data_IF_065767834782
#
_entry.id   IF_065767834782
#
_cell.length_a   1.000
_cell.length_b   1.000
_cell.length_c   1.000
_cell.angle_alpha   90.00
_cell.angle_beta   90.00
_cell.angle_gamma   90.00
#
_symmetry.space_group_name_H-M   'P 1'
#
loop_
_entity.id
_entity.type
_entity.pdbx_description
1 polymer ?
#
# COMPACT_ATOMS: atom_id res chain seq x y z
N UNK A 1 -6.14 20.43 -12.37
CA UNK A 1 -5.15 21.48 -11.75
C UNK A 1 -5.33 21.59 -10.43
N UNK A 2 -5.88 20.78 -9.57
CA UNK A 2 -6.05 20.69 -8.11
C UNK A 2 -4.97 19.70 -7.61
N UNK A 3 -5.20 18.35 -8.33
CA UNK A 3 -4.33 17.66 -8.33
C UNK A 3 -2.62 17.97 -8.36
N UNK A 4 -2.70 18.83 -9.01
CA UNK A 4 -0.80 19.50 -9.31
C UNK A 4 -0.41 20.01 -8.16
N UNK A 5 -1.48 20.59 -7.04
CA UNK A 5 -0.90 21.74 -5.89
C UNK A 5 -0.76 20.51 -4.40
N UNK A 6 -1.54 19.54 -4.80
CA UNK A 6 -1.14 18.53 -3.94
C UNK A 6 -0.15 17.69 -3.24
N UNK A 7 0.33 17.46 -4.62
CA UNK A 7 1.55 17.04 -5.21
C UNK A 7 3.36 17.49 -4.75
N UNK A 8 3.23 19.13 -5.09
CA UNK A 8 4.36 19.53 -5.22
C UNK A 8 4.44 20.19 -3.03
N UNK A 9 3.01 19.98 -3.00
CA UNK A 9 2.58 20.40 -1.28
C UNK A 9 3.29 19.14 -0.29
N UNK A 10 3.28 17.93 -0.92
CA UNK A 10 3.80 16.45 -0.37
C UNK A 10 5.07 16.66 -0.75
N UNK A 11 5.70 16.42 -1.48
CA UNK A 11 7.21 17.15 -1.83
C UNK A 11 7.38 17.81 -1.42
N UNK A 12 7.63 18.74 -0.79
CA UNK A 12 8.19 20.07 0.33
C UNK A 12 8.19 19.69 1.78
N UNK A 13 7.11 18.95 1.92
CA UNK A 13 7.21 18.27 3.50
C UNK A 13 8.29 17.15 3.32
N UNK A 14 8.56 16.39 2.61
CA UNK A 14 9.74 15.52 2.46
C UNK A 14 10.91 16.18 2.49
N UNK A 15 11.41 16.95 1.59
CA UNK A 15 12.20 17.64 1.12
C UNK A 15 12.80 18.56 2.78
N UNK A 16 12.26 18.77 3.77
CA UNK A 16 12.16 19.47 4.80
C UNK A 16 12.71 18.99 5.98
N UNK A 17 12.94 17.20 5.80
CA UNK A 17 13.50 16.35 6.85
C UNK A 17 14.93 15.82 6.73
N UNK A 18 15.23 16.35 5.55
CA UNK A 18 16.90 16.31 5.26
C UNK A 18 17.76 17.18 5.97
N UNK A 19 17.43 18.31 6.76
CA UNK A 19 18.33 18.99 7.46
C UNK A 19 18.45 18.83 9.09
N UNK A 20 19.44 17.59 8.99
CA UNK A 20 19.49 17.30 10.86
C UNK A 20 20.76 18.45 10.63
N UNK A 21 20.36 19.61 11.86
CA UNK A 21 21.52 20.31 12.43
C UNK A 21 23.04 19.34 13.17
N UNK A 22 23.50 19.16 11.92
CA UNK A 22 25.06 18.83 12.27
C UNK A 22 25.61 19.53 13.66
N UNK A 23 25.43 19.28 14.27
CA UNK A 23 26.12 20.04 15.79
C UNK A 23 27.69 19.32 15.87
N UNK A 24 28.14 20.13 15.08
CA UNK A 24 29.56 20.13 15.00
C UNK A 24 30.35 20.36 16.19
N UNK A 25 30.59 19.21 17.05
CA UNK A 25 31.14 19.33 18.30
C UNK A 25 32.53 19.73 17.62
N UNK A 26 33.40 20.35 17.90
CA UNK A 26 35.01 21.18 17.96
C UNK A 26 35.36 20.52 18.96
N UNK A 27 36.41 19.09 18.25
CA UNK A 27 36.99 18.64 19.23
C UNK A 27 38.63 19.13 18.96
N UNK A 28 39.42 19.52 20.39
CA UNK A 28 40.23 20.89 20.40
C UNK A 28 41.39 19.72 19.73
N UNK A 29 41.98 19.80 18.49
CA UNK A 29 43.04 19.71 18.33
C UNK A 29 44.64 19.00 18.62
N UNK A 30 44.80 17.88 18.50
CA UNK A 30 45.96 17.19 18.76
C UNK A 30 46.63 17.11 18.22
N UNK A 31 47.72 18.06 17.49
CA UNK A 31 48.94 17.36 16.28
C UNK A 31 49.61 16.32 16.45
N UNK A 32 49.59 15.23 15.57
CA UNK A 32 51.29 14.75 15.23
C UNK A 32 50.87 14.39 13.54
N UNK A 33 52.38 14.84 12.96
CA UNK A 33 52.24 14.13 11.64
C UNK A 33 53.06 13.06 11.64
N UNK A 34 52.52 12.42 10.42
CA UNK A 34 53.63 11.66 9.94
C UNK A 34 52.98 11.29 8.34
N UNK A 35 54.17 11.40 7.30
CA UNK A 35 54.12 11.15 6.03
C UNK A 35 54.52 10.32 5.95
N UNK A 36 53.79 8.96 5.29
CA UNK A 36 54.49 8.16 4.02
C UNK A 36 54.02 8.04 2.93
N UNK A 37 54.63 8.72 1.88
CA UNK A 37 54.96 8.48 0.24
C UNK A 37 55.17 7.30 -0.34
N UNK A 38 54.40 6.89 -1.01
CA UNK A 38 54.50 5.70 -2.47
C UNK A 38 54.16 5.53 -3.31
N UNK A 39 54.00 6.48 -4.37
CA UNK A 39 53.94 5.63 -6.16
C UNK A 39 52.64 5.76 -6.59
N UNK A 40 52.93 6.14 -7.82
CA UNK A 40 51.44 5.71 -9.11
C UNK A 40 52.27 4.31 -9.84
N UNK A 41 51.26 4.12 -10.00
CA UNK A 41 51.15 2.96 -10.97
C UNK A 41 49.70 3.08 -11.85
N UNK A 42 50.28 3.37 -13.26
CA UNK A 42 48.91 2.94 -14.04
C UNK A 42 49.36 1.88 -15.14
N UNK A 43 48.28 1.75 -16.28
CA UNK A 43 47.21 1.38 -16.40
C UNK A 43 47.54 0.10 -17.31
N UNK A 44 46.85 -1.32 -16.78
CA UNK A 44 46.76 -2.36 -17.90
C UNK A 44 45.29 -2.84 -18.09
N UNK A 45 45.21 -2.11 -19.59
CA UNK A 45 44.11 -2.42 -20.81
C UNK A 45 43.62 -4.12 -20.45
N UNK A 46 42.35 -4.90 -20.31
CA UNK A 46 42.10 -5.52 -20.37
C UNK A 46 40.76 -5.88 -20.81
N UNK A 47 41.11 -5.83 -22.44
CA UNK A 47 40.08 -5.96 -23.17
C UNK A 47 38.90 -7.24 -22.68
N UNK A 48 37.66 -6.76 -22.40
CA UNK A 48 36.11 -7.41 -21.96
C UNK A 48 35.73 -7.63 -22.97
N UNK A 49 35.71 -8.58 -23.68
CA UNK A 49 34.36 -9.15 -24.77
C UNK A 49 33.27 -8.95 -24.11
N UNK A 50 32.40 -7.49 -24.83
CA UNK A 50 30.95 -7.65 -24.64
C UNK A 50 30.08 -8.84 -24.96
N UNK A 51 29.88 -10.13 -24.37
CA UNK A 51 28.89 -10.64 -24.14
C UNK A 51 27.76 -9.76 -23.55
N UNK A 52 26.60 -9.39 -23.83
CA UNK A 52 25.66 -8.65 -23.93
C UNK A 52 24.87 -9.49 -23.32
N UNK A 53 24.34 -9.91 -21.96
CA UNK A 53 23.17 -11.18 -21.26
C UNK A 53 22.15 -10.21 -21.58
N UNK A 54 21.50 -10.23 -22.88
CA UNK A 54 20.09 -10.14 -22.82
C UNK A 54 19.53 -11.47 -21.78
N UNK A 55 18.59 -10.84 -20.81
CA UNK A 55 18.16 -11.21 -19.55
C UNK A 55 16.70 -10.68 -20.00
N UNK A 56 16.75 -11.97 -20.61
CA UNK A 56 15.31 -12.10 -21.26
C UNK A 56 14.72 -13.44 -20.51
N UNK A 57 15.86 -14.26 -20.13
CA UNK A 57 15.43 -15.49 -19.42
C UNK A 57 14.58 -15.50 -17.87
N UNK A 58 14.55 -14.18 -17.23
CA UNK A 58 13.94 -14.34 -15.75
C UNK A 58 12.73 -13.95 -15.78
N UNK A 59 12.08 -13.41 -16.75
CA UNK A 59 10.50 -13.49 -16.54
C UNK A 59 10.06 -14.49 -16.44
N UNK A 60 9.92 -15.86 -17.27
CA UNK A 60 9.12 -16.57 -17.52
C UNK A 60 8.81 -17.86 -15.99
N UNK A 61 9.85 -17.68 -15.79
CA UNK A 61 10.25 -18.36 -14.46
C UNK A 61 9.44 -17.58 -13.24
N UNK A 62 8.82 -16.35 -13.11
CA UNK A 62 7.96 -16.02 -11.81
C UNK A 62 6.95 -15.71 -12.26
N UNK A 63 6.32 -16.30 -13.63
CA UNK A 63 4.84 -15.84 -13.92
C UNK A 63 4.11 -17.61 -13.69
N UNK A 64 2.96 -16.81 -12.95
CA UNK A 64 1.78 -18.31 -12.51
C UNK A 64 1.29 -18.74 -14.05
N UNK A 65 -0.07 -19.34 -13.42
CA UNK A 65 -0.92 -19.53 -14.80
C UNK A 65 -1.39 -18.67 -15.19
N UNK A 66 -1.36 -18.09 -16.41
CA UNK A 66 -1.95 -16.97 -17.59
C UNK A 66 -3.72 -17.15 -17.07
N UNK A 67 -4.25 -16.36 -17.30
CA UNK A 67 -5.64 -16.50 -17.61
C UNK A 67 -6.22 -16.84 -18.18
N UNK A 68 -5.43 -16.83 -19.66
CA UNK A 68 -6.21 -17.71 -20.64
C UNK A 68 -6.27 -19.30 -20.34
N UNK A 69 -6.33 -19.86 -18.99
CA UNK A 69 -5.81 -21.22 -19.15
C UNK A 69 -6.84 -21.70 -18.18
N UNK A 70 -7.61 -22.47 -18.05
CA UNK A 70 -8.64 -23.24 -17.21
C UNK A 70 -8.46 -23.20 -15.89
N UNK A 71 -6.69 -23.06 -15.53
CA UNK A 71 -6.29 -23.34 -14.27
C UNK A 71 -6.07 -22.20 -13.52
N UNK A 72 -6.44 -21.07 -13.97
CA UNK A 72 -6.47 -19.82 -13.35
C UNK A 72 -7.22 -19.10 -12.23
N UNK A 73 -8.47 -20.44 -12.81
CA UNK A 73 -9.23 -20.32 -11.60
C UNK A 73 -9.28 -21.45 -10.54
N UNK A 74 -8.33 -22.38 -10.74
CA UNK A 74 -7.69 -22.86 -9.76
C UNK A 74 -6.75 -22.38 -8.89
N UNK A 75 -5.82 -22.21 -9.65
CA UNK A 75 -5.11 -20.87 -9.11
C UNK A 75 -5.20 -20.20 -8.17
N UNK A 76 -5.81 -18.96 -8.66
CA UNK A 76 -7.10 -18.03 -7.62
C UNK A 76 -7.67 -18.50 -6.47
N UNK A 77 -8.20 -19.78 -6.60
CA UNK A 77 -8.70 -20.52 -5.27
C UNK A 77 -7.77 -20.64 -4.46
N UNK A 78 -6.61 -21.66 -4.66
CA UNK A 78 -4.78 -21.91 -4.34
C UNK A 78 -4.39 -20.83 -3.55
N UNK A 79 -4.34 -19.49 -3.89
CA UNK A 79 -4.09 -18.48 -3.43
C UNK A 79 -4.84 -17.96 -2.47
N UNK A 80 -5.75 -17.82 -2.67
CA UNK A 80 -7.01 -17.37 -1.65
C UNK A 80 -6.96 -18.20 -0.14
N UNK A 81 -6.83 -19.46 -0.80
CA UNK A 81 -6.67 -20.47 0.82
C UNK A 81 -5.37 -20.42 1.38
N UNK A 82 -4.40 -20.23 0.66
CA UNK A 82 -2.79 -20.03 1.01
C UNK A 82 -3.27 -18.61 2.10
N UNK A 83 -3.29 -17.68 1.61
CA UNK A 83 -3.75 -16.23 2.24
C UNK A 83 -4.77 -16.23 3.65
N UNK A 84 -5.28 -16.98 3.79
CA UNK A 84 -6.87 -17.66 4.69
C UNK A 84 -6.38 -18.67 5.21
N UNK A 85 -5.02 -19.79 5.60
CA UNK A 85 -4.65 -20.14 6.12
C UNK A 85 -2.95 -19.45 7.15
N UNK A 86 -3.03 -18.17 6.32
CA UNK A 86 -1.70 -17.40 6.75
C UNK A 86 -1.93 -16.85 8.18
N UNK A 87 -2.15 -17.35 9.14
CA UNK A 87 -2.04 -16.47 10.42
C UNK A 87 -1.54 -15.28 10.63
N UNK A 88 -0.72 -14.89 10.69
CA UNK A 88 0.24 -13.62 10.53
C UNK A 88 -0.61 -13.16 9.28
N UNK A 89 -0.40 -11.46 10.08
CA UNK A 89 -0.88 -10.48 9.10
C UNK A 89 -0.21 -10.01 8.56
N UNK A 90 1.56 -9.79 9.25
CA UNK A 90 2.51 -9.64 8.05
C UNK A 90 2.94 -10.97 7.25
N UNK A 91 3.10 -11.97 7.82
CA UNK A 91 3.04 -13.44 6.53
C UNK A 91 1.72 -13.42 5.43
N UNK A 92 0.76 -12.74 5.66
CA UNK A 92 -0.65 -12.75 4.60
C UNK A 92 -0.11 -10.97 3.95
N UNK A 93 0.70 -10.11 4.48
CA UNK A 93 0.94 -8.89 3.52
C UNK A 93 2.17 -9.71 2.44
N UNK A 94 2.82 -10.76 2.89
CA UNK A 94 4.27 -10.99 2.25
C UNK A 94 3.70 -11.56 0.76
N UNK A 95 2.93 -12.32 1.39
CA UNK A 95 1.88 -13.80 0.73
C UNK A 95 1.42 -12.60 -0.58
N UNK A 96 0.47 -11.62 -0.20
CA UNK A 96 -0.32 -10.68 -1.42
C UNK A 96 0.94 -9.84 -2.18
N UNK A 97 2.27 -9.66 -1.85
CA UNK A 97 3.00 -8.63 -2.21
C UNK A 97 3.90 -10.03 -3.53
N UNK A 98 3.94 -11.25 -3.26
CA UNK A 98 4.53 -12.28 -4.07
C UNK A 98 3.62 -12.43 -5.33
N UNK A 99 1.77 -12.80 -4.63
CA UNK A 99 0.80 -12.77 -5.94
C UNK A 99 1.00 -11.45 -6.62
N UNK A 100 0.82 -10.17 -5.96
CA UNK A 100 0.92 -9.09 -7.08
C UNK A 100 1.98 -8.71 -8.24
N UNK A 101 3.47 -9.97 -7.85
CA UNK A 101 4.13 -10.01 -8.81
C UNK A 101 4.17 -10.77 -9.82
N UNK A 102 3.88 -12.14 -9.26
CA UNK A 102 3.28 -12.92 -10.57
C UNK A 102 2.20 -12.09 -11.23
N UNK A 103 1.43 -11.22 -10.62
CA UNK A 103 0.43 -10.77 -11.62
C UNK A 103 1.24 -9.97 -12.84
N UNK A 104 1.69 -9.57 -12.24
CA UNK A 104 2.51 -8.45 -13.26
C UNK A 104 3.51 -9.41 -14.21
N UNK A 105 3.97 -10.28 -13.82
CA UNK A 105 4.74 -11.15 -15.13
C UNK A 105 3.90 -11.60 -15.18
N UNK A 106 2.77 -12.64 -15.19
CA UNK A 106 1.46 -12.46 -16.26
C UNK A 106 1.08 -11.41 -17.11
N UNK A 107 1.14 -10.34 -16.91
CA UNK A 107 0.63 -9.51 -17.33
C UNK A 107 1.32 -8.75 -18.42
N UNK A 108 2.92 -8.79 -18.41
CA UNK A 108 3.63 -8.77 -19.22
C UNK A 108 4.03 -9.80 -20.39
N UNK A 109 3.53 -11.30 -20.05
CA UNK A 109 3.26 -12.26 -20.94
C UNK A 109 2.07 -11.67 -21.74
N UNK A 110 0.89 -11.46 -21.46
CA UNK A 110 -0.56 -11.08 -22.32
C UNK A 110 0.20 -10.08 -23.09
N UNK A 111 0.71 -8.98 -22.91
CA UNK A 111 1.20 -7.90 -23.35
C UNK A 111 2.07 -8.49 -24.84
N UNK A 112 3.21 -9.95 -24.90
CA UNK A 112 3.71 -9.88 -25.40
C UNK A 112 2.72 -11.09 -26.66
N UNK A 113 2.10 -11.42 -25.98
CA UNK A 113 1.04 -12.21 -26.67
C UNK A 113 -0.10 -11.45 -27.73
N UNK A 114 -0.10 -9.74 -27.02
CA UNK A 114 -1.06 -8.77 -27.90
C UNK A 114 -2.40 -9.13 -27.10
N UNK A 115 -2.42 -9.51 -25.95
CA UNK A 115 -3.90 -9.93 -25.32
C UNK A 115 -4.57 -9.08 -24.29
N UNK A 116 -4.82 -7.66 -25.11
CA UNK A 116 -4.89 -6.81 -24.47
C UNK A 116 -5.91 -6.88 -23.35
N UNK A 117 -7.17 -7.56 -23.78
CA UNK A 117 -8.16 -7.85 -22.78
C UNK A 117 -7.76 -8.47 -21.58
N UNK A 118 -6.76 -9.74 -21.74
CA UNK A 118 -6.26 -10.21 -20.37
C UNK A 118 -5.63 -9.52 -19.65
N UNK A 119 -4.10 -8.85 -20.09
CA UNK A 119 -3.50 -8.02 -19.70
C UNK A 119 -4.25 -6.81 -18.92
N UNK A 120 -5.20 -6.63 -18.85
CA UNK A 120 -6.63 -5.41 -18.42
C UNK A 120 -7.05 -6.36 -17.26
N UNK A 121 -7.27 -7.20 -17.93
CA UNK A 121 -8.09 -8.05 -16.23
C UNK A 121 -6.46 -8.27 -14.85
N UNK A 122 -5.61 -8.85 -15.44
CA UNK A 122 -4.30 -8.72 -14.82
C UNK A 122 -3.84 -7.96 -13.62
N UNK A 123 -3.46 -6.94 -14.69
CA UNK A 123 -3.39 -5.51 -13.90
C UNK A 123 -4.68 -4.83 -12.86
N UNK A 124 -5.73 -5.09 -13.20
CA UNK A 124 -6.52 -5.06 -12.45
C UNK A 124 -6.62 -6.11 -11.37
N UNK A 125 -6.23 -7.57 -10.80
CA UNK A 125 -6.12 -8.10 -10.03
C UNK A 125 -4.51 -7.75 -9.42
N UNK A 126 -3.89 -7.71 -10.23
CA UNK A 126 -2.96 -6.77 -9.33
C UNK A 126 -2.78 -5.72 -8.74
N UNK A 127 -3.73 -4.82 -9.10
CA UNK A 127 -4.01 -3.62 -8.04
C UNK A 127 -5.29 -3.78 -6.85
N UNK A 128 -6.05 -4.89 -7.16
CA UNK A 128 -6.61 -5.19 -6.14
C UNK A 128 -5.48 -6.34 -4.81
N UNK A 129 -4.62 -6.76 -4.98
CA UNK A 129 -3.47 -7.45 -4.59
C UNK A 129 -2.62 -7.07 -3.85
N UNK A 130 -2.01 -5.72 -4.36
CA UNK A 130 -1.59 -4.58 -3.72
C UNK A 130 -3.05 -3.48 -2.77
N UNK A 131 -3.87 -3.57 -3.19
CA UNK A 131 -4.82 -2.64 -2.05
C UNK A 131 -4.78 -3.78 -0.77
N UNK A 132 -5.09 -4.78 -0.77
CA UNK A 132 -5.34 -5.90 0.61
C UNK A 132 -3.99 -6.01 1.05
N UNK A 133 -2.84 -6.61 0.88
CA UNK A 133 -1.61 -5.85 1.08
C UNK A 133 -0.99 -4.91 1.59
N UNK A 134 -1.70 -3.26 0.77
CA UNK A 134 -1.13 -1.88 2.16
C UNK A 134 -2.68 -2.68 3.17
N UNK A 135 -3.93 -2.97 2.97
CA UNK A 135 -4.69 -3.14 4.29
C UNK A 135 -4.21 -3.81 5.40
N UNK A 136 -3.73 -5.08 5.08
CA UNK A 136 -2.59 -5.91 5.90
C UNK A 136 -1.61 -5.14 6.70
N UNK A 137 -1.46 -4.06 5.77
CA UNK A 137 -0.17 -3.04 6.55
C UNK A 137 -0.54 -2.43 7.47
N UNK A 138 -1.88 -2.14 6.80
CA UNK A 138 -2.22 -0.79 7.21
C UNK A 138 -2.79 -1.16 9.24
N UNK A 139 -3.31 -2.80 9.18
CA UNK A 139 -4.10 -3.44 10.59
C UNK A 139 -2.92 -3.76 10.82
N UNK A 140 -1.57 -3.83 10.68
CA UNK A 140 -0.38 -3.79 11.55
C UNK A 140 -0.28 -2.75 12.13
N UNK A 141 -0.25 -1.81 11.42
CA UNK A 141 -0.40 -0.08 12.23
C UNK A 141 -0.75 0.08 13.41
N UNK A 142 -2.22 -0.21 12.74
CA UNK A 142 -3.56 0.12 14.25
C UNK A 142 -3.43 -0.79 15.45
N UNK A 143 -2.80 -2.00 14.64
CA UNK A 143 -3.11 -3.22 15.99
C UNK A 143 -1.78 -2.70 16.95
N UNK A 144 -0.50 -2.43 16.13
CA UNK A 144 0.77 -1.76 17.73
C UNK A 144 -0.02 -0.50 18.25
N UNK A 145 -0.47 0.37 17.66
CA UNK A 145 -1.17 1.70 18.29
C UNK A 145 -2.01 1.09 19.38
N UNK A 146 -3.31 0.09 19.07
CA UNK A 146 -3.61 -0.21 20.22
C UNK A 146 -2.97 -0.79 21.09
N UNK A 147 -2.04 -1.72 20.96
CA UNK A 147 -1.30 -2.61 22.00
C UNK A 147 -0.15 -0.74 22.89
N UNK A 148 -0.09 -0.03 22.18
CA UNK A 148 1.06 1.65 23.14
C UNK A 148 -0.23 1.99 24.08
N UNK A 149 -1.64 1.59 23.93
CA UNK A 149 -2.25 2.74 24.56
C UNK A 149 -2.41 3.75 24.45
N UNK A 150 -2.04 4.22 23.74
CA UNK A 150 -2.38 5.56 22.94
C UNK A 150 -3.84 5.82 22.48
N UNK A 151 -4.54 5.64 22.86
CA UNK A 151 -5.89 5.45 22.29
C UNK A 151 -6.50 7.13 21.74
N UNK A 152 -5.85 6.49 20.55
CA UNK A 152 -6.47 7.23 19.19
C UNK A 152 -8.06 7.84 19.33
N UNK A 153 -8.40 8.97 20.16
CA UNK A 153 -9.47 9.57 20.02
C UNK A 153 -10.36 9.28 18.84
N UNK A 154 -10.74 8.12 18.29
CA UNK A 154 -11.64 9.04 17.09
C UNK A 154 -12.09 10.14 16.69
N UNK A 155 -11.24 10.64 15.74
CA UNK A 155 -11.91 11.68 15.21
C UNK A 155 -13.57 12.11 14.46
N UNK A 156 -14.40 12.11 15.72
CA UNK A 156 -15.50 12.46 15.85
C UNK A 156 -15.73 14.42 15.72
N UNK A 157 -15.86 14.42 14.27
CA UNK A 157 -15.96 16.00 13.85
C UNK A 157 -16.86 16.75 14.53
N UNK A 158 -16.70 17.27 15.24
CA UNK A 158 -17.65 18.29 16.72
C UNK A 158 -16.96 19.68 16.81
N UNK A 159 -16.81 20.66 16.34
CA UNK A 159 -16.47 22.03 15.91
C UNK A 159 -17.16 22.47 17.26
N UNK A 160 -16.53 23.24 18.20
CA UNK A 160 -16.90 24.10 19.47
C UNK A 160 -15.54 24.80 19.13
N UNK A 161 -15.68 25.93 19.18
CA UNK A 161 -14.61 26.90 19.72
C UNK A 161 -15.05 26.77 21.17
N UNK A 162 -13.64 27.02 22.14
CA UNK A 162 -14.17 28.53 22.97
C UNK A 162 -12.37 28.79 23.71
N UNK A 163 -12.63 30.18 23.85
CA UNK A 163 -11.62 30.95 23.95
C UNK A 163 -11.45 30.79 25.79
N UNK A 164 -10.23 31.08 26.34
CA UNK A 164 -9.34 31.64 27.38
C UNK A 164 -8.66 31.37 28.38
N UNK A 165 -7.68 32.51 28.05
CA UNK A 165 -6.63 32.92 29.12
C UNK A 165 -6.45 32.49 30.37
N UNK A 166 -5.39 31.50 30.96
CA UNK A 166 -4.10 32.00 31.44
C UNK A 166 -4.51 31.90 33.42
N UNK A 167 -3.63 30.99 33.47
CA UNK A 167 -3.41 31.52 34.85
C UNK A 167 -1.89 30.47 35.56
N UNK A 168 -0.35 30.55 35.18
CA UNK A 168 0.77 30.10 35.85
C UNK A 168 0.92 30.01 37.36
N UNK A 169 0.64 29.08 38.11
CA UNK A 169 1.04 28.64 39.45
C UNK A 169 1.76 27.45 39.15
N UNK A 170 3.12 28.09 39.59
CA UNK A 170 4.37 26.95 39.52
C UNK A 170 4.10 26.26 41.17
N UNK A 171 3.17 24.98 41.17
CA UNK A 171 3.46 23.96 42.29
C UNK A 171 4.53 22.71 41.89
N UNK A 172 5.62 23.02 42.91
CA UNK A 172 6.74 22.17 43.05
C UNK A 172 5.75 20.52 43.38
N UNK A 173 5.27 19.75 42.96
CA UNK A 173 4.97 18.70 42.89
C UNK A 173 5.85 17.67 42.98
N UNK A 174 6.12 17.00 44.03
CA UNK A 174 6.86 15.53 43.88
C UNK A 174 5.93 14.73 43.05
N UNK A 175 6.05 14.54 41.57
CA UNK A 175 5.25 13.54 41.09
C UNK A 175 6.05 12.53 41.03
N UNK A 176 6.17 11.22 41.55
CA UNK A 176 6.19 9.73 41.59
C UNK A 176 5.87 9.73 39.66
N UNK A 177 7.67 9.51 39.29
CA UNK A 177 7.36 9.21 38.20
C UNK A 177 6.84 7.54 37.82
N UNK A 178 5.82 7.95 37.47
CA UNK A 178 5.46 6.59 36.39
C UNK A 178 5.86 6.69 35.45
N UNK A 179 6.33 5.05 35.08
CA UNK A 179 7.13 4.87 34.29
C UNK A 179 6.58 4.70 32.95
N UNK A 180 6.47 6.45 32.32
CA UNK A 180 6.03 5.92 31.18
C UNK A 180 6.92 5.75 30.10
N UNK A 181 8.02 4.58 30.16
CA UNK A 181 9.30 3.57 29.84
C UNK A 181 8.21 3.22 28.09
N UNK A 182 7.62 3.65 27.26
CA UNK A 182 7.38 3.37 26.01
C UNK A 182 9.02 2.42 25.24
N UNK A 183 8.20 1.24 25.63
CA UNK A 183 8.94 -0.06 25.59
C UNK A 183 8.42 -0.07 23.61
N UNK A 184 9.52 0.67 22.59
CA UNK A 184 9.31 1.40 21.41
C UNK A 184 9.46 -0.25 21.11
N UNK A 185 8.54 -1.13 20.24
CA UNK A 185 8.89 -2.17 19.76
C UNK A 185 9.11 -1.75 18.21
N UNK A 186 10.42 -1.93 18.32
CA UNK A 186 11.71 -1.68 17.52
C UNK A 186 11.19 -2.95 16.06
N UNK A 187 11.22 -4.15 16.86
CA UNK A 187 10.69 -5.17 15.76
C UNK A 187 9.96 -4.91 14.65
N UNK A 188 8.32 -4.40 15.33
CA UNK A 188 7.27 -4.85 14.22
C UNK A 188 7.21 -3.59 13.18
N UNK A 189 7.95 -2.02 13.60
CA UNK A 189 8.55 -0.51 12.97
C UNK A 189 9.37 -1.47 11.96
N UNK A 190 10.31 -2.40 12.23
CA UNK A 190 10.92 -3.09 10.83
C UNK A 190 10.66 -3.84 10.06
N UNK A 191 9.60 -4.56 10.47
CA UNK A 191 9.08 -5.35 9.54
C UNK A 191 8.02 -4.95 8.58
N UNK A 192 7.21 -3.72 9.30
CA UNK A 192 6.30 -2.72 8.44
C UNK A 192 7.15 -1.99 7.30
N UNK A 193 8.37 -1.42 8.03
CA UNK A 193 9.23 -0.75 6.97
C UNK A 193 9.64 -1.94 5.95
N UNK A 194 9.94 -3.06 5.91
CA UNK A 194 10.68 -4.28 4.89
C UNK A 194 9.21 -4.73 4.12
N UNK A 195 8.25 -4.78 4.54
CA UNK A 195 7.20 -5.18 3.89
C UNK A 195 6.47 -3.41 3.10
N UNK A 196 6.55 -2.16 3.12
CA UNK A 196 6.55 -1.74 2.37
C UNK A 196 7.51 -1.21 1.64
N UNK A 197 8.49 -1.31 1.94
CA UNK A 197 9.97 -1.74 0.60
C UNK A 197 9.54 -2.45 -0.36
N UNK A 198 8.99 -3.66 -0.13
CA UNK A 198 9.05 -4.74 -0.70
C UNK A 198 7.48 -4.41 -2.07
N UNK A 199 6.60 -4.29 -1.28
CA UNK A 199 5.40 -3.21 -2.15
C UNK A 199 6.10 -2.01 -2.67
N UNK A 200 6.83 -1.30 -2.46
CA UNK A 200 7.66 -0.27 -3.62
C UNK A 200 8.34 -0.54 -4.58
N UNK A 201 8.87 -1.82 -4.69
CA UNK A 201 9.63 -2.86 -5.34
C UNK A 201 8.73 -2.98 -6.11
N UNK A 202 7.35 -3.68 -5.65
CA UNK A 202 6.43 -4.67 -7.02
C UNK A 202 6.01 -3.25 -7.53
N UNK A 203 5.78 -2.20 -6.76
CA UNK A 203 4.93 -0.87 -7.75
C UNK A 203 6.17 -0.33 -8.67
N UNK A 204 7.25 -0.34 -8.77
CA UNK A 204 8.60 0.35 -9.21
C UNK A 204 8.51 -0.67 -10.49
N UNK A 205 8.36 -2.08 -10.64
CA UNK A 205 8.29 -2.99 -11.86
C UNK A 205 7.28 -2.78 -12.64
N UNK A 206 6.06 -3.03 -11.57
CA UNK A 206 4.58 -2.19 -12.66
C UNK A 206 4.66 -1.37 -13.50
N UNK A 207 5.47 0.15 -12.95
CA UNK A 207 6.10 1.36 -13.38
C UNK A 207 6.64 0.99 -14.46
N UNK A 208 7.69 -0.26 -14.72
CA UNK A 208 8.39 -1.03 -15.81
C UNK A 208 7.46 -1.55 -16.86
N UNK A 209 6.49 -2.26 -16.59
CA UNK A 209 5.59 -2.96 -17.29
C UNK A 209 5.12 -1.92 -18.00
N UNK A 210 4.12 -1.15 -17.38
CA UNK A 210 3.47 -0.22 -17.98
C UNK A 210 4.06 0.40 -19.25
N UNK A 211 5.65 0.89 -18.69
CA UNK A 211 6.59 1.96 -19.90
C UNK A 211 6.55 0.65 -20.82
N UNK A 212 6.65 -0.79 -21.33
CA UNK A 212 7.41 -1.55 -22.11
C UNK A 212 5.67 -1.48 -22.85
N UNK A 213 4.09 -1.68 -21.79
CA UNK A 213 3.01 -2.00 -22.35
C UNK A 213 2.34 -0.87 -23.01
N UNK A 214 2.93 0.08 -22.90
CA UNK A 214 2.37 1.88 -23.39
C UNK A 214 2.31 1.53 -25.14
N UNK A 215 3.43 1.11 -25.59
CA UNK A 215 3.38 0.93 -26.92
C UNK A 215 2.19 0.12 -28.16
N UNK A 216 1.97 -1.04 -27.45
CA UNK A 216 0.69 -1.47 -27.34
C UNK A 216 -0.84 -1.26 -27.41
N UNK A 217 -0.72 -0.29 -26.47
CA UNK A 217 -2.16 -0.07 -26.02
C UNK A 217 -2.85 1.51 -26.28
N UNK A 218 -4.04 1.35 -26.27
CA UNK A 218 -4.32 3.02 -26.54
C UNK A 218 -4.30 4.04 -25.85
N UNK A 219 -4.06 5.27 -25.68
CA UNK A 219 -3.41 6.15 -25.19
C UNK A 219 -4.69 6.18 -23.71
N UNK A 220 -5.33 6.39 -23.99
CA UNK A 220 -6.63 6.24 -23.19
C UNK A 220 -6.67 4.74 -22.18
N UNK A 221 -6.18 3.52 -22.71
CA UNK A 221 -6.11 2.28 -21.51
C UNK A 221 -4.22 2.51 -20.68
N UNK A 222 -3.91 3.11 -21.76
CA UNK A 222 -2.36 3.64 -20.83
C UNK A 222 -2.75 4.96 -19.93
N UNK A 223 -3.24 5.60 -20.32
CA UNK A 223 -3.83 6.42 -19.06
C UNK A 223 -4.38 5.76 -17.99
N UNK A 224 -5.32 5.36 -18.11
CA UNK A 224 -6.24 4.84 -17.17
C UNK A 224 -5.26 3.57 -16.13
N UNK A 225 -4.42 2.96 -16.67
CA UNK A 225 -3.67 1.82 -15.94
C UNK A 225 -2.50 2.99 -15.14
N UNK A 226 -1.43 3.64 -15.89
CA UNK A 226 -0.67 4.86 -15.19
C UNK A 226 -1.62 5.27 -13.97
N UNK A 227 -2.73 5.85 -14.20
CA UNK A 227 -3.57 6.27 -12.91
C UNK A 227 -3.44 5.40 -11.73
N UNK A 228 -4.64 3.76 -11.89
CA UNK A 228 -4.37 3.13 -10.65
C UNK A 228 -3.37 2.82 -10.14
N UNK A 229 -1.91 2.48 -11.04
CA UNK A 229 -0.76 2.47 -10.23
C UNK A 229 -0.03 3.34 -9.13
N UNK A 230 -0.16 4.79 -9.88
CA UNK A 230 0.35 5.75 -9.36
C UNK A 230 -0.92 6.52 -7.93
N UNK A 231 -2.35 6.03 -8.13
CA UNK A 231 -3.25 5.88 -7.21
C UNK A 231 -2.59 4.93 -5.59
N UNK A 232 -2.26 4.04 -6.32
CA UNK A 232 -1.80 2.76 -5.26
C UNK A 232 -0.35 3.14 -4.64
N UNK A 233 0.72 3.83 -5.66
CA UNK A 233 2.09 4.61 -4.73
C UNK A 233 1.31 5.50 -3.82
N UNK A 234 0.82 6.24 -4.29
CA UNK A 234 0.82 7.14 -3.32
C UNK A 234 0.11 6.88 -1.88
N UNK A 235 -0.60 5.94 -1.51
CA UNK A 235 -1.20 5.05 -0.67
C UNK A 235 -0.08 4.65 0.15
N UNK A 236 0.78 4.01 -0.48
CA UNK A 236 1.66 3.19 -0.13
C UNK A 236 3.31 4.41 0.60
N UNK A 237 2.96 5.48 0.14
CA UNK A 237 4.12 6.67 0.44
C UNK A 237 3.45 7.35 1.60
N UNK A 238 2.60 7.65 1.36
CA UNK A 238 1.57 8.00 2.78
C UNK A 238 1.34 6.90 3.87
N UNK A 239 1.18 5.41 3.78
CA UNK A 239 1.74 4.87 5.10
C UNK A 239 3.29 4.62 5.42
N UNK A 240 4.32 4.93 4.48
CA UNK A 240 5.80 4.77 5.08
C UNK A 240 6.06 6.30 5.39
N UNK A 241 5.38 7.25 5.13
CA UNK A 241 5.59 8.44 5.96
C UNK A 241 5.04 8.44 7.30
N UNK A 242 3.73 7.93 7.40
CA UNK A 242 2.95 7.93 8.86
C UNK A 242 3.96 6.77 9.50
N UNK A 243 4.51 5.37 8.98
CA UNK A 243 5.58 4.95 10.05
C UNK A 243 6.86 5.45 10.67
N UNK A 244 7.35 6.25 9.65
CA UNK A 244 8.57 6.90 9.47
C UNK A 244 8.28 7.93 10.89
N UNK A 245 6.90 8.87 10.80
CA UNK A 245 6.47 9.28 11.71
C UNK A 245 6.30 9.08 13.11
N UNK A 246 5.87 8.08 13.46
CA UNK A 246 5.84 6.78 14.75
C UNK A 246 7.26 6.79 15.02
N UNK A 247 7.91 6.35 14.30
CA UNK A 247 9.26 6.10 14.81
C UNK A 247 9.83 7.19 15.38
N UNK A 248 10.24 8.63 14.76
CA UNK A 248 10.53 9.56 15.08
C UNK A 248 9.85 10.07 16.42
N UNK A 249 8.58 10.14 16.72
CA UNK A 249 8.00 10.19 17.84
C UNK A 249 8.28 9.51 18.65
N UNK A 250 8.72 8.51 18.37
CA UNK A 250 8.72 7.00 19.68
C UNK A 250 10.17 7.83 20.51
N UNK A 251 11.93 7.86 18.98
CA UNK A 251 12.63 8.23 19.68
C UNK A 251 12.86 9.15 20.12
N UNK A 252 11.97 10.48 20.32
CA UNK A 252 11.53 11.97 20.85
C UNK A 252 11.15 11.36 22.44
N UNK A 253 9.86 10.60 22.86
CA UNK A 253 9.92 9.98 23.39
C UNK A 253 10.98 9.63 24.91
N UNK A 254 11.79 8.92 23.82
CA UNK A 254 13.37 7.94 24.91
C UNK A 254 14.44 9.82 24.95
N UNK A 255 14.18 10.39 23.83
CA UNK A 255 15.44 11.47 24.69
C UNK A 255 14.62 11.92 25.39
N UNK A 256 13.65 12.85 25.63
CA UNK A 256 12.67 12.88 26.32
C UNK A 256 12.47 12.52 28.00
N UNK A 257 12.42 10.92 28.05
CA UNK A 257 13.08 9.82 28.97
C UNK A 257 14.61 10.57 29.69
N UNK A 258 15.59 10.06 28.89
CA UNK A 258 16.73 9.98 28.75
C UNK A 258 17.05 11.69 29.64
N UNK A 259 16.71 12.98 28.92
CA UNK A 259 17.03 14.05 29.25
C UNK A 259 16.38 13.97 30.85
N UNK A 260 15.41 13.91 31.26
CA UNK A 260 14.71 13.85 32.96
C UNK A 260 15.61 12.80 33.87
N UNK A 261 16.11 11.85 33.22
CA UNK A 261 17.00 10.77 33.99
C UNK A 261 18.47 11.62 34.20
N UNK A 262 18.90 12.36 33.22
CA UNK A 262 19.91 13.13 33.37
C UNK A 262 19.49 14.19 34.27
N UNK A 263 18.61 15.22 33.99
CA UNK A 263 18.07 16.29 35.28
C UNK A 263 18.10 15.75 36.93
N UNK A 264 17.54 14.30 36.58
CA UNK A 264 17.66 13.46 37.93
C UNK A 264 18.97 13.41 39.06
N UNK A 265 20.15 12.95 37.92
CA UNK A 265 21.42 12.32 38.36
C UNK A 265 22.28 14.37 38.62
N UNK A 266 21.92 15.48 37.85
CA UNK A 266 22.18 16.64 38.10
C UNK A 266 21.60 16.70 39.45
N UNK A 267 20.46 16.45 39.81
CA UNK A 267 19.81 16.93 40.85
C UNK A 267 20.80 16.30 42.26
N UNK A 268 20.64 15.41 42.31
CA UNK A 268 21.25 14.46 43.33
C UNK A 268 22.98 15.02 43.39
N UNK A 269 23.12 15.55 42.46
CA UNK A 269 24.89 15.99 42.71
C UNK A 269 24.69 17.36 43.05
N UNK A 270 23.67 18.23 43.59
CA UNK A 270 24.27 19.20 44.01
C UNK A 270 24.45 19.98 42.94
N UNK A 271 24.98 20.47 42.30
CA UNK A 271 25.88 21.28 40.95
C UNK A 271 24.73 21.81 40.43
N UNK A 272 25.02 23.00 40.90
CA UNK A 272 23.87 24.07 40.35
C UNK A 272 24.37 24.38 38.54
N UNK A 273 25.23 23.93 38.59
CA UNK A 273 25.63 24.52 36.56
C UNK A 273 25.20 23.30 35.97
N UNK A 274 24.98 22.09 36.81
CA UNK A 274 24.82 21.00 35.69
C UNK A 274 23.15 20.70 36.21
N UNK A 275 22.56 21.43 36.75
CA UNK A 275 21.15 21.36 36.79
C UNK A 275 20.37 21.94 35.91
N UNK A 276 21.21 23.17 35.78
CA UNK A 276 20.89 24.28 34.95
C UNK A 276 21.16 23.85 33.51
N UNK A 277 22.19 23.16 32.88
CA UNK A 277 22.50 22.55 31.54
C UNK A 277 21.25 21.78 31.49
N UNK A 278 20.93 20.59 32.39
CA UNK A 278 19.91 19.48 32.42
C UNK A 278 18.37 19.77 32.04
N UNK A 279 17.87 20.83 32.66
CA UNK A 279 17.03 21.70 32.48
C UNK A 279 16.50 22.46 31.04
N UNK A 280 17.68 23.19 30.93
CA UNK A 280 17.50 23.42 29.04
C UNK A 280 17.53 22.12 28.00
N UNK A 281 18.26 20.34 28.82
CA UNK A 281 17.97 19.52 28.05
C UNK A 281 16.68 19.00 27.79
N UNK A 282 16.38 18.66 29.19
CA UNK A 282 14.51 17.98 29.35
C UNK A 282 13.69 19.07 28.58
N UNK A 283 13.72 20.81 28.82
CA UNK A 283 13.12 21.99 27.70
C UNK A 283 12.91 21.55 26.30
N UNK A 284 14.19 21.33 26.00
CA UNK A 284 14.65 21.36 24.40
C UNK A 284 13.85 19.67 23.40
N UNK A 285 14.08 18.72 24.49
CA UNK A 285 13.76 16.98 24.38
C UNK A 285 12.57 17.02 24.54
N UNK A 286 12.01 17.92 25.15
CA UNK A 286 10.13 17.81 25.40
C UNK A 286 9.67 18.71 24.18
N UNK A 287 10.23 19.96 23.68
CA UNK A 287 9.77 20.94 22.61
C UNK A 287 9.84 19.83 21.10
N UNK A 288 11.17 18.97 21.26
CA UNK A 288 11.04 17.86 19.73
C UNK A 288 9.97 16.64 20.34
N UNK A 289 9.57 16.16 21.53
CA UNK A 289 8.81 15.33 21.45
C UNK A 289 7.15 15.89 21.33
N UNK A 290 6.77 17.43 21.55
CA UNK A 290 6.08 17.42 20.82
C UNK A 290 5.55 18.03 19.37
N UNK A 291 6.65 18.61 19.05
CA UNK A 291 7.12 18.75 17.41
C UNK A 291 6.52 17.30 16.56
N UNK A 292 7.37 16.44 17.02
CA UNK A 292 6.88 14.96 16.70
C UNK A 292 5.73 14.14 16.81
N UNK A 293 5.14 14.94 17.95
CA UNK A 293 3.52 14.08 18.00
C UNK A 293 3.00 15.03 17.04
N UNK A 294 2.89 16.04 16.99
CA UNK A 294 2.12 16.98 15.79
C UNK A 294 2.53 16.68 14.20
N UNK A 295 3.74 16.16 13.87
CA UNK A 295 4.07 15.82 12.91
C UNK A 295 3.41 14.22 12.65
N UNK A 296 3.32 13.53 13.36
CA UNK A 296 2.65 12.16 13.93
C UNK A 296 1.25 12.38 13.22
N UNK A 297 0.36 13.61 13.58
CA UNK A 297 -1.33 14.06 13.94
C UNK A 297 -1.28 14.08 12.11
N UNK A 298 -0.38 15.11 12.09
CA UNK A 298 -0.29 15.79 10.51
C UNK A 298 -0.15 14.80 9.41
N UNK A 299 0.87 13.51 9.57
CA UNK A 299 0.70 12.69 8.65
C UNK A 299 -0.25 11.49 8.53
N UNK A 300 -0.52 11.53 9.54
CA UNK A 300 -1.87 10.36 9.78
C UNK A 300 -3.61 11.30 8.95
N UNK A 301 -3.30 12.37 9.42
CA UNK A 301 -4.21 12.91 8.83
C UNK A 301 -4.02 13.03 6.84
N UNK A 302 -2.73 13.28 6.76
CA UNK A 302 -2.52 12.73 4.99
C UNK A 302 -2.70 11.81 4.88
N UNK A 303 -2.44 10.82 5.94
CA UNK A 303 -2.66 9.50 5.38
C UNK A 303 -4.02 9.04 4.84
N UNK A 304 -5.04 9.59 5.84
CA UNK A 304 -6.27 9.30 5.56
C UNK A 304 -7.31 9.71 4.39
N UNK A 305 -6.80 11.09 4.20
CA UNK A 305 -6.76 11.36 2.90
C UNK A 305 -6.65 11.45 1.68
N UNK A 306 -4.64 10.97 1.76
CA UNK A 306 -4.54 10.07 0.74
C UNK A 306 -5.45 9.08 0.04
N UNK A 307 -6.11 7.99 1.32
CA UNK A 307 -6.81 6.70 0.76
C UNK A 307 -8.16 6.80 -0.05
N UNK A 308 -8.72 8.18 0.82
CA UNK A 308 -10.06 8.72 0.56
C UNK A 308 -10.22 9.10 -0.70
N UNK A 309 -9.07 10.05 -1.49
CA UNK A 309 -8.83 10.01 -3.02
C UNK A 309 -8.72 9.33 -3.59
N UNK A 310 -7.43 8.21 -3.12
CA UNK A 310 -6.98 6.81 -3.82
C UNK A 310 -8.59 6.47 -4.36
N UNK A 311 -9.36 5.70 -3.03
CA UNK A 311 -10.46 5.08 -3.11
C UNK A 311 -11.03 5.68 -4.39
N UNK A 312 -11.36 6.94 -4.14
CA UNK A 312 -12.38 8.03 -4.69
C UNK A 312 -11.42 7.93 -6.67
N UNK A 313 -10.30 7.83 -7.07
CA UNK A 313 -10.04 7.75 -7.81
C UNK A 313 -10.20 6.24 -8.81
N UNK A 314 -9.86 5.10 -7.84
CA UNK A 314 -10.09 3.93 -8.72
C UNK A 314 -11.68 3.68 -8.94
N UNK A 315 -12.75 4.02 -8.21
CA UNK A 315 -13.77 4.05 -7.99
C UNK A 315 -14.28 4.66 -9.90
N UNK A 316 -13.64 5.98 -10.11
CA UNK A 316 -14.04 7.02 -11.26
C UNK A 316 -13.20 6.31 -12.66
N UNK A 317 -11.91 5.40 -12.09
CA UNK A 317 -11.17 4.96 -13.08
C UNK A 317 -12.08 3.32 -13.59
N UNK A 318 -12.84 2.92 -12.34
CA UNK A 318 -13.95 1.46 -12.86
C UNK A 318 -14.56 2.09 -13.66
N UNK A 319 -15.10 3.13 -13.21
CA UNK A 319 -16.54 3.57 -14.33
C UNK A 319 -16.23 4.09 -15.71
N UNK A 320 -15.22 4.61 -15.88
CA UNK A 320 -14.66 5.13 -17.39
C UNK A 320 -14.19 3.74 -17.91
N UNK A 321 -13.44 2.89 -17.17
CA UNK A 321 -13.41 1.51 -18.01
C UNK A 321 -14.77 0.79 -18.22
N UNK A 322 -15.54 0.81 -17.54
CA UNK A 322 -16.54 0.45 -17.71
C UNK A 322 -17.82 1.21 -19.52
N UNK A 323 -17.68 2.31 -19.74
CA UNK A 323 -18.08 3.13 -20.44
C UNK A 323 -17.09 2.76 -21.60
N UNK A 324 -16.01 2.54 -21.52
CA UNK A 324 -15.09 2.13 -22.48
C UNK A 324 -15.45 0.97 -23.04
N UNK A 325 -15.68 -0.72 -22.13
CA UNK A 325 -16.20 -1.40 -22.75
C UNK A 325 -17.20 -1.65 -23.09
N UNK A 326 -18.54 -0.59 -22.87
CA UNK A 326 -19.44 -0.58 -23.57
C UNK A 326 -19.81 -0.13 -25.02
N UNK A 327 -18.95 0.98 -25.47
CA UNK A 327 -18.63 1.69 -26.62
C UNK A 327 -17.53 0.32 -27.55
N UNK A 328 -16.68 -0.16 -27.25
CA UNK A 328 -16.41 -1.08 -27.89
C UNK A 328 -17.19 -2.02 -28.33
N UNK A 329 -18.00 -2.20 -27.32
CA UNK A 329 -19.40 -3.59 -27.91
C UNK A 329 -20.53 -3.17 -28.71
N UNK A 330 -20.70 -1.88 -28.48
CA UNK A 330 -21.46 -0.94 -29.45
C UNK A 330 -20.88 -1.03 -30.83
N UNK A 331 -19.80 -0.81 -31.22
CA UNK A 331 -19.00 -0.75 -32.09
C UNK A 331 -19.32 -2.03 -32.74
N UNK A 332 -18.63 -3.17 -32.30
CA UNK A 332 -18.53 -4.32 -32.85
C UNK A 332 -20.13 -4.80 -33.61
N UNK A 333 -21.14 -4.46 -32.57
CA UNK A 333 -22.73 -4.86 -33.13
C UNK A 333 -22.98 -4.01 -34.29
N UNK A 334 -22.67 -2.91 -34.77
CA UNK A 334 -22.68 -2.16 -35.71
C UNK A 334 -22.15 -2.78 -36.86
N UNK A 335 -21.21 -3.12 -36.60
CA UNK A 335 -20.25 -3.67 -38.06
C UNK A 335 -21.08 -5.05 -38.53
N UNK A 336 -21.27 -5.89 -37.57
CA UNK A 336 -21.91 -6.99 -38.04
C UNK A 336 -23.38 -6.62 -39.04
N UNK A 337 -23.83 -5.75 -38.34
CA UNK A 337 -24.97 -5.16 -38.99
C UNK A 337 -25.50 -5.28 -40.63
N UNK A 338 -24.43 -4.04 -40.60
CA UNK A 338 -23.71 -3.75 -42.47
C UNK A 338 -23.32 -4.99 -42.92
N UNK A 339 -22.93 -6.03 -42.15
CA UNK A 339 -22.64 -6.88 -43.40
C UNK A 339 -23.70 -7.95 -43.93
N UNK A 340 -24.98 -8.12 -43.10
CA UNK A 340 -25.96 -9.38 -43.73
C UNK A 340 -26.80 -8.05 -44.42
N UNK A 341 -27.10 -6.97 -44.90
CA UNK A 341 -27.22 -6.44 -46.02
C UNK A 341 -27.20 -6.42 -47.44
N UNK A 342 -25.81 -6.96 -47.57
CA UNK A 342 -25.57 -7.39 -48.61
C UNK A 342 -25.19 -7.98 -49.65
N UNK A 343 -25.96 -9.48 -49.15
CA UNK A 343 -25.99 -10.55 -49.52
C UNK A 343 -27.09 -11.49 -50.49
N UNK A 344 -28.20 -10.75 -51.07
CA UNK A 344 -29.36 -11.45 -51.07
C UNK A 344 -29.91 -11.36 -52.75
N UNK A 345 -28.84 -10.92 -53.62
CA UNK A 345 -28.82 -10.18 -55.05
C UNK A 345 -27.99 -11.47 -55.96
N UNK A 346 -27.67 -12.82 -55.94
CA UNK A 346 -27.31 -13.67 -56.74
C UNK A 346 -27.97 -15.12 -56.90
N UNK A 347 -28.62 -14.89 -58.01
CA UNK A 347 -29.13 -15.81 -58.33
C UNK A 347 -29.56 -17.32 -58.30
N UNK A 348 -30.69 -17.25 -58.14
CA UNK A 348 -32.17 -18.18 -58.36
C UNK A 348 -31.56 -18.90 -59.86
N UNK A 349 -30.49 -20.17 -60.12
CA UNK A 349 -31.16 -20.91 -61.28
C UNK A 349 -30.52 -22.33 -61.10
N UNK A 350 -31.50 -22.92 -60.58
CA UNK A 350 -31.74 -24.60 -61.51
C UNK A 350 -30.80 -25.52 -61.01
N UNK A 351 -31.32 -26.47 -59.98
CA UNK A 351 -31.68 -27.97 -61.18
C UNK A 351 -32.00 -28.65 -60.00
N UNK A 352 -33.12 -29.56 -59.56
CA UNK A 352 -33.81 -31.04 -59.05
C UNK A 352 -32.90 -31.80 -59.73
N UNK A 353 -32.17 -32.30 -58.15
CA UNK A 353 -32.56 -33.52 -58.45
C UNK A 353 -32.53 -34.69 -57.10
N UNK A 354 -33.44 -35.55 -56.86
CA UNK A 354 -33.97 -36.57 -56.04
C UNK A 354 -32.75 -37.32 -54.97
N UNK A 355 -33.00 -37.36 -54.00
CA UNK A 355 -33.46 -39.25 -53.58
C UNK A 355 -33.77 -38.55 -52.10
N UNK A 356 -34.69 -40.20 -51.49
CA UNK A 356 -35.44 -40.50 -50.27
C UNK A 356 -34.59 -41.09 -49.56
N UNK A 357 -35.49 -41.81 -48.29
CA UNK A 357 -35.16 -42.63 -47.34
C UNK A 357 -33.88 -42.70 -46.48
N UNK A 358 -33.80 -42.65 -45.41
CA UNK A 358 -34.87 -43.65 -44.13
C UNK A 358 -34.92 -43.18 -42.62
N UNK A 359 -36.05 -43.76 -42.39
CA UNK A 359 -35.79 -44.10 -40.45
C UNK A 359 -34.12 -44.46 -40.21
N UNK A 360 -34.15 -44.10 -38.75
CA UNK A 360 -34.82 -44.94 -37.47
C UNK A 360 -34.83 -44.09 -36.09
N UNK A 361 -34.97 -44.69 -35.42
CA UNK A 361 -35.48 -44.22 -33.88
C UNK A 361 -34.17 -44.26 -33.16
N UNK A 362 -34.22 -43.22 -32.28
CA UNK A 362 -33.88 -43.64 -30.80
C UNK A 362 -34.14 -42.72 -29.56
N UNK A 363 -35.09 -43.47 -28.86
CA UNK A 363 -35.39 -43.05 -27.85
C UNK A 363 -34.23 -43.45 -26.90
N UNK A 364 -34.02 -42.43 -25.93
CA UNK A 364 -33.18 -42.88 -24.82
C UNK A 364 -33.15 -41.40 -24.03
N UNK A 365 -33.89 -42.32 -23.02
CA UNK A 365 -33.94 -41.25 -21.58
C UNK A 365 -32.51 -40.66 -21.19
N UNK A 366 -33.11 -39.06 -20.74
CA UNK A 366 -32.44 -38.37 -20.11
C UNK A 366 -32.97 -37.92 -18.63
N UNK A 367 -31.87 -38.05 -18.05
CA UNK A 367 -33.19 -38.24 -16.03
C UNK A 367 -32.64 -36.42 -16.36
N UNK A 368 -34.10 -36.30 -15.19
CA UNK A 368 -33.98 -34.99 -14.56
C UNK A 368 -33.46 -35.01 -13.37
N UNK A 369 -32.84 -34.74 -13.01
CA UNK A 369 -31.73 -34.24 -11.72
C UNK A 369 -32.42 -32.65 -11.26
N UNK A 370 -32.90 -33.24 -10.31
CA UNK A 370 -33.87 -32.17 -9.56
C UNK A 370 -33.09 -30.83 -8.91
N UNK A 371 -32.68 -30.11 -9.29
CA UNK A 371 -31.80 -29.22 -8.64
C UNK A 371 -32.17 -29.17 -7.45
N UNK A 372 -31.85 -29.32 -5.99
CA UNK A 372 -31.77 -29.48 -5.03
C UNK A 372 -31.61 -27.64 -4.52
N UNK A 373 -32.51 -26.87 -4.58
CA UNK A 373 -32.47 -25.26 -4.09
C UNK A 373 -31.54 -25.37 -1.86
N UNK A 374 -30.60 -25.50 -2.11
CA UNK A 374 -29.97 -25.31 -1.23
C UNK A 374 -30.33 -23.94 -0.55
N UNK A 375 -31.08 -23.84 0.02
CA UNK A 375 -31.34 -22.76 1.31
C UNK A 375 -30.48 -22.50 2.41
N UNK A 376 -29.27 -21.40 1.82
CA UNK A 376 -28.25 -21.34 2.44
C UNK A 376 -29.21 -19.95 3.90
N UNK A 377 -29.68 -20.88 4.87
CA UNK A 377 -30.43 -20.23 6.15
C UNK A 377 -29.34 -19.50 6.65
N UNK A 378 -29.16 -18.29 6.56
CA UNK A 378 -28.62 -17.07 7.30
C UNK A 378 -28.99 -17.51 8.63
N UNK A 379 -28.98 -18.04 10.08
CA UNK A 379 -28.57 -18.05 11.34
C UNK A 379 -28.26 -16.95 11.94
N UNK A 380 -29.38 -15.77 11.52
CA UNK A 380 -28.78 -14.96 12.84
C UNK A 380 -28.77 -14.69 13.43
N UNK A 381 -28.19 -14.73 14.53
CA UNK A 381 -28.66 -15.30 16.28
C UNK A 381 -27.73 -14.02 16.63
N UNK A 382 -29.20 -12.84 16.74
CA UNK A 382 -29.34 -11.98 17.60
C UNK A 382 -28.76 -12.53 19.31
N UNK A 383 -27.36 -12.43 19.71
CA UNK A 383 -27.13 -12.62 20.88
C UNK A 383 -27.15 -11.02 21.38
N UNK A 384 -28.92 -10.68 21.99
CA UNK A 384 -29.36 -9.85 22.83
C UNK A 384 -28.48 -10.36 24.39
N UNK A 385 -27.55 -9.32 23.95
CA UNK A 385 -27.25 -9.19 25.85
C UNK A 385 -27.48 -7.61 26.48
N UNK A 386 -28.38 -7.75 27.15
CA UNK A 386 -28.63 -6.50 27.47
C UNK A 386 -28.16 -6.68 29.08
N UNK A 387 -27.12 -5.21 29.46
CA UNK A 387 -27.41 -4.80 30.94
C UNK A 387 -27.71 -3.47 31.55
N UNK A 388 -28.68 -4.01 32.02
CA UNK A 388 -29.76 -2.77 32.17
C UNK A 388 -29.25 -2.30 34.17
N UNK A 389 -28.75 -1.26 34.00
CA UNK A 389 -28.14 -0.93 35.31
C UNK A 389 -28.63 0.46 35.43
N UNK A 390 -29.78 0.58 36.03
CA UNK A 390 -30.41 1.55 36.53
C UNK A 390 -30.16 1.84 37.70
N UNK A 391 -28.83 3.12 37.65
CA UNK A 391 -29.08 3.74 39.59
C UNK A 391 -29.82 4.89 39.59
N UNK A 392 -30.63 4.41 40.14
CA UNK A 392 -31.75 5.54 40.83
C UNK A 392 -31.27 5.56 42.51
N UNK A 393 -31.28 6.98 43.12
CA UNK A 393 -30.69 6.96 44.34
C UNK A 393 -29.41 7.16 45.21
N UNK A 394 -29.09 8.27 46.17
CA UNK A 394 -30.01 9.08 46.70
C UNK A 394 -29.08 10.58 47.20
N UNK A 395 -29.94 10.69 47.60
CA UNK A 395 -30.08 12.37 48.61
C UNK A 395 -29.16 13.05 48.77
#
# INVERSE_FOLDING_TARGET
>A
MIHKKILVSILCVLLIIAVAPSCVFADPTATDSTTVDTTPTDPSVTDSTATDPTNEVAVEDEAGVTPDSWLYSIEQMIESVQVAVTFSDEGRAELLVEFANERLAEAEIMSEENQLDLMEQVLQAYSDTIKKANFQVQQIIEDTEAADGTNTTGTDTTTAEETTAASIEVTTTDETATDETAAVDTEENTVISNLLASIELVQSDADKIVLKITGGLTEEQAEIMQNIIQAEVQNTIAMKAYVAAKVAYAEAVQEFAAAKAELGQARASGDEAAIAAALEKVTQAQAYKNDMQDLRKDVQKIKVETNKETKEALKEQAKIMKEYKKTIREQAVSDQEDSLEAGDEQDATVADDQNATADDQSTSDETKVDAQTVQNTVINTSSNNGNNGKGQGKR
#
